data_IF_112475458899
#
_entry.id   IF_112475458899
#
_cell.length_a   1.000
_cell.length_b   1.000
_cell.length_c   1.000
_cell.angle_alpha   90.00
_cell.angle_beta   90.00
_cell.angle_gamma   90.00
#
_symmetry.space_group_name_H-M   'P 1'
#
loop_
_entity.id
_entity.type
_entity.pdbx_description
1 polymer ?
#
# COMPACT_ATOMS: atom_id res chain seq x y z
N UNK A 1 -2.82 -67.03 23.56
CA UNK A 1 -1.38 -66.63 23.06
C UNK A 1 -1.73 -66.29 21.55
N UNK A 2 -2.20 -65.47 21.24
CA UNK A 2 -2.70 -64.49 19.87
C UNK A 2 -1.44 -63.59 19.35
N UNK A 3 -0.57 -63.73 18.34
CA UNK A 3 -0.02 -63.04 18.24
C UNK A 3 -0.42 -61.43 17.01
N UNK A 4 -0.09 -60.16 18.27
CA UNK A 4 -0.93 -59.23 16.95
C UNK A 4 -0.24 -58.97 15.83
N UNK A 5 -0.62 -58.69 14.72
CA UNK A 5 -0.21 -58.16 13.28
C UNK A 5 0.01 -56.15 13.94
N UNK A 6 1.22 -56.28 13.29
CA UNK A 6 0.79 -54.23 13.80
C UNK A 6 0.53 -53.51 12.53
N UNK A 7 -0.29 -52.19 12.21
CA UNK A 7 -0.69 -51.45 11.06
C UNK A 7 0.18 -51.13 10.70
N UNK A 8 0.11 -51.12 9.12
CA UNK A 8 0.96 -50.00 8.25
C UNK A 8 0.32 -48.50 8.62
N UNK A 9 2.11 -47.52 9.26
CA UNK A 9 1.86 -45.87 9.39
C UNK A 9 2.55 -45.51 7.90
N UNK A 10 1.24 -45.29 6.93
CA UNK A 10 1.43 -44.09 6.06
C UNK A 10 2.33 -43.29 6.64
N UNK A 11 3.92 -43.26 6.26
CA UNK A 11 4.36 -41.92 6.04
C UNK A 11 4.43 -40.72 4.98
N UNK A 12 4.10 -40.18 4.95
CA UNK A 12 4.22 -39.07 3.50
C UNK A 12 5.67 -38.38 3.52
N UNK A 13 5.58 -38.96 2.34
CA UNK A 13 7.30 -38.53 1.79
C UNK A 13 7.02 -37.34 1.37
N UNK A 14 8.01 -36.55 2.22
CA UNK A 14 8.99 -34.92 1.54
C UNK A 14 9.33 -34.91 0.10
N UNK A 15 8.67 -33.79 -0.74
CA UNK A 15 8.92 -33.45 -1.73
C UNK A 15 10.37 -33.29 -1.98
N UNK A 16 11.11 -33.76 -2.66
CA UNK A 16 12.48 -32.88 -3.10
C UNK A 16 12.46 -31.52 -4.44
N UNK A 17 13.10 -30.65 -3.92
CA UNK A 17 13.30 -29.38 -4.53
C UNK A 17 14.29 -29.35 -5.06
N UNK A 18 14.43 -28.90 -6.44
CA UNK A 18 15.17 -28.93 -7.59
C UNK A 18 15.93 -27.47 -7.02
N UNK A 19 17.02 -27.65 -7.41
CA UNK A 19 18.13 -26.26 -7.75
C UNK A 19 17.40 -25.30 -9.03
N UNK A 20 17.77 -23.77 -8.94
CA UNK A 20 17.48 -23.50 -10.14
C UNK A 20 18.44 -23.40 -11.34
N UNK A 21 17.96 -23.81 -12.45
CA UNK A 21 18.55 -24.02 -13.58
C UNK A 21 19.06 -22.26 -14.10
N UNK A 22 19.82 -22.61 -14.77
CA UNK A 22 20.75 -21.31 -15.47
C UNK A 22 19.72 -20.76 -16.34
N UNK A 23 18.47 -21.39 -16.84
CA UNK A 23 18.04 -20.59 -17.98
C UNK A 23 16.58 -21.14 -17.86
N UNK A 24 15.18 -20.59 -18.19
CA UNK A 24 14.24 -21.33 -18.46
C UNK A 24 13.48 -22.40 -17.09
N UNK A 25 12.60 -21.72 -16.75
CA UNK A 25 11.68 -22.48 -16.20
C UNK A 25 10.23 -23.22 -16.45
N UNK A 26 9.88 -24.56 -17.13
CA UNK A 26 9.02 -25.16 -17.00
C UNK A 26 8.59 -25.65 -16.50
N UNK A 27 6.95 -25.23 -16.12
CA UNK A 27 5.64 -25.65 -15.16
C UNK A 27 5.74 -24.93 -13.63
N UNK A 28 5.13 -24.39 -12.97
CA UNK A 28 5.29 -23.67 -11.56
C UNK A 28 5.58 -25.05 -10.82
N UNK A 29 6.70 -24.81 -10.30
CA UNK A 29 7.51 -25.72 -9.84
C UNK A 29 7.98 -24.95 -8.22
N UNK A 30 7.85 -25.24 -6.93
CA UNK A 30 8.61 -24.57 -5.88
C UNK A 30 9.52 -24.44 -6.25
N UNK A 31 10.73 -24.04 -6.02
CA UNK A 31 11.83 -23.46 -5.98
C UNK A 31 12.20 -22.68 -4.99
N UNK A 32 13.26 -23.43 -4.23
CA UNK A 32 14.11 -22.74 -3.14
C UNK A 32 14.96 -21.65 -3.30
N UNK A 33 14.44 -20.54 -3.17
CA UNK A 33 14.73 -19.44 -3.32
C UNK A 33 16.56 -18.69 -2.46
N UNK A 34 16.64 -19.93 -1.44
CA UNK A 34 17.28 -19.25 -0.41
C UNK A 34 18.74 -19.09 -0.62
N UNK A 35 19.09 -19.70 -1.63
CA UNK A 35 20.84 -19.38 -2.68
C UNK A 35 20.48 -18.15 -2.95
N UNK A 36 19.75 -17.33 -3.73
CA UNK A 36 19.70 -15.66 -4.66
C UNK A 36 19.64 -15.33 -3.15
N UNK A 37 18.82 -15.79 -2.05
CA UNK A 37 18.76 -14.20 -1.01
C UNK A 37 20.09 -14.56 -0.31
N UNK A 38 20.45 -15.40 -0.30
CA UNK A 38 21.73 -15.71 0.35
C UNK A 38 23.06 -15.11 -0.12
N UNK A 39 23.08 -14.57 -1.22
CA UNK A 39 24.11 -13.31 -2.20
C UNK A 39 24.15 -12.48 -1.09
N UNK A 40 25.47 -11.60 -1.39
CA UNK A 40 26.17 -10.72 -0.27
C UNK A 40 25.27 -9.43 -0.58
N UNK A 41 24.35 -9.12 -1.52
CA UNK A 41 23.85 -8.33 -2.33
C UNK A 41 22.61 -7.96 -1.02
N UNK A 42 22.17 -9.20 -0.40
CA UNK A 42 21.03 -8.79 0.48
C UNK A 42 21.77 -9.10 1.86
N UNK A 43 22.89 -8.80 2.27
CA UNK A 43 23.11 -8.66 3.57
C UNK A 43 22.79 -7.83 4.18
N UNK A 44 22.86 -6.61 3.93
CA UNK A 44 22.00 -5.48 4.62
C UNK A 44 20.61 -5.84 4.53
N UNK A 45 19.95 -6.19 3.67
CA UNK A 45 18.48 -6.57 3.43
C UNK A 45 17.70 -7.58 4.61
N UNK A 46 17.26 -7.15 5.68
CA UNK A 46 16.48 -7.42 6.64
C UNK A 46 15.47 -8.11 5.67
N UNK A 47 15.33 -9.38 6.01
CA UNK A 47 14.21 -10.50 4.97
C UNK A 47 13.08 -10.21 6.61
N UNK A 48 12.42 -11.31 6.51
CA UNK A 48 11.26 -11.72 7.54
C UNK A 48 12.43 -11.39 9.24
N UNK A 49 11.61 -10.43 9.69
CA UNK A 49 11.90 -10.03 10.86
C UNK A 49 10.91 -10.68 12.08
N UNK A 50 11.66 -11.67 13.08
CA UNK A 50 10.57 -11.73 14.55
C UNK A 50 9.62 -10.28 15.29
N UNK A 51 9.14 -9.94 14.57
CA UNK A 51 8.36 -9.18 15.24
C UNK A 51 6.73 -9.42 15.58
N UNK A 52 6.67 -9.26 17.56
CA UNK A 52 5.42 -10.15 17.88
C UNK A 52 4.09 -10.73 16.63
N UNK A 53 3.70 -11.78 17.04
CA UNK A 53 2.44 -12.01 16.44
C UNK A 53 1.24 -11.74 16.65
N UNK A 54 1.06 -10.69 17.58
CA UNK A 54 -0.17 -10.59 18.26
C UNK A 54 -0.82 -9.59 16.94
N UNK A 55 -2.57 -10.54 16.68
CA UNK A 55 -3.32 -9.02 16.24
C UNK A 55 -4.52 -8.89 17.32
N UNK A 56 -4.44 -7.59 17.27
CA UNK A 56 -5.19 -7.03 18.13
C UNK A 56 -7.02 -6.34 17.26
N UNK A 57 -7.49 -6.10 18.34
CA UNK A 57 -8.35 -5.54 17.49
C UNK A 57 -8.76 -4.14 17.45
N UNK A 58 -9.59 -3.48 16.34
CA UNK A 58 -9.81 -2.52 16.38
C UNK A 58 -11.15 -2.30 17.69
N UNK A 59 -11.18 -0.68 18.31
CA UNK A 59 -12.14 -0.77 19.74
C UNK A 59 -13.30 -0.51 18.74
N UNK A 60 -14.53 -1.12 19.15
CA UNK A 60 -16.00 -0.57 18.36
C UNK A 60 -16.52 0.81 17.86
N UNK A 61 -16.13 1.43 18.66
CA UNK A 61 -16.59 3.10 18.57
C UNK A 61 -15.53 3.70 17.46
N UNK A 62 -14.29 3.04 17.03
CA UNK A 62 -13.77 3.43 15.84
C UNK A 62 -13.66 2.80 14.54
N UNK A 63 -14.64 1.62 14.43
CA UNK A 63 -14.98 0.91 13.57
C UNK A 63 -15.81 2.13 12.69
N UNK A 64 -15.29 1.66 11.08
CA UNK A 64 -16.02 2.48 9.92
C UNK A 64 -16.56 4.08 10.44
N UNK A 65 -15.15 4.37 10.37
CA UNK A 65 -15.31 6.32 11.31
C UNK A 65 -13.98 6.66 10.37
N UNK A 66 -14.51 8.23 10.50
CA UNK A 66 -13.17 9.05 9.48
C UNK A 66 -13.47 10.15 10.60
N UNK A 67 -11.68 10.33 11.55
CA UNK A 67 -11.68 11.08 12.55
C UNK A 67 -10.93 12.31 12.11
N UNK A 68 -11.45 13.73 12.26
CA UNK A 68 -11.34 15.03 11.75
C UNK A 68 -10.16 15.40 12.88
N UNK A 69 -8.82 14.48 12.67
CA UNK A 69 -7.53 15.08 13.67
C UNK A 69 -6.48 14.39 13.16
N UNK A 70 -4.96 15.00 13.34
CA UNK A 70 -3.61 14.51 12.93
C UNK A 70 -3.67 13.39 13.11
N UNK A 71 -2.90 12.50 12.50
CA UNK A 71 -2.59 10.92 12.14
C UNK A 71 -0.99 10.81 12.49
N UNK A 72 -1.29 12.04 12.96
CA UNK A 72 0.65 11.71 13.61
C UNK A 72 0.87 10.88 15.01
N UNK A 73 -0.10 10.93 15.75
CA UNK A 73 -0.48 10.01 17.03
C UNK A 73 -1.87 9.38 16.65
N UNK A 74 -1.98 8.18 16.88
CA UNK A 74 -3.26 7.34 16.82
C UNK A 74 -3.31 6.61 18.36
N UNK A 75 -3.20 7.49 19.15
CA UNK A 75 -3.80 6.45 20.88
C UNK A 75 -4.81 5.82 20.74
N UNK A 76 -5.65 6.01 20.03
CA UNK A 76 -6.74 5.85 20.50
C UNK A 76 -6.84 4.28 19.67
N UNK A 77 -6.14 3.34 18.74
CA UNK A 77 -5.92 2.53 18.17
C UNK A 77 -4.20 1.53 18.99
N UNK A 78 -5.26 0.94 19.64
CA UNK A 78 -3.65 -0.59 19.68
C UNK A 78 -2.74 -0.94 19.08
N UNK A 79 -1.54 -1.23 19.47
CA UNK A 79 -0.50 -1.64 18.29
C UNK A 79 -1.51 -3.01 17.62
N UNK A 80 -0.58 -3.27 16.22
CA UNK A 80 -0.89 -4.55 15.35
C UNK A 80 -2.38 -4.68 15.61
N UNK A 81 -3.28 -3.89 14.83
CA UNK A 81 -4.75 -3.99 14.82
C UNK A 81 -5.55 -3.62 13.22
N UNK A 82 -4.61 -3.36 12.45
CA UNK A 82 -4.68 -2.55 11.13
C UNK A 82 -4.29 -3.68 10.43
N UNK A 83 -4.55 -4.09 8.79
CA UNK A 83 -4.43 -5.49 7.90
C UNK A 83 -3.36 -3.87 6.89
N UNK A 84 -3.92 -3.25 6.53
CA UNK A 84 -4.00 -3.01 5.18
C UNK A 84 -3.88 -1.60 5.65
N UNK A 85 -2.85 -0.23 5.43
CA UNK A 85 -2.88 1.14 4.90
C UNK A 85 -2.70 1.43 3.72
N UNK A 86 -3.30 1.94 3.33
CA UNK A 86 -3.87 2.73 1.89
C UNK A 86 -4.03 4.07 1.66
N UNK A 87 -2.69 5.04 1.04
CA UNK A 87 -3.14 6.43 1.32
C UNK A 87 -2.14 7.31 0.18
N UNK A 88 -2.39 8.37 -0.09
CA UNK A 88 -1.49 9.50 -0.41
C UNK A 88 -1.53 10.74 0.05
N UNK A 89 -0.28 10.85 0.42
CA UNK A 89 -0.14 12.13 1.57
C UNK A 89 0.02 13.52 0.82
N UNK A 90 0.02 14.29 0.93
CA UNK A 90 -0.88 15.73 0.85
C UNK A 90 1.33 15.98 0.49
N UNK A 91 1.23 16.98 -1.14
CA UNK A 91 2.15 16.92 -2.11
C UNK A 91 2.95 18.17 -1.25
N UNK A 92 2.60 19.04 -0.64
CA UNK A 92 3.52 20.50 -0.21
C UNK A 92 3.38 21.19 -1.39
N UNK A 93 3.11 21.21 -2.43
CA UNK A 93 2.93 22.13 -3.12
C UNK A 93 2.09 23.46 -3.51
N UNK A 94 2.08 24.03 -2.73
CA UNK A 94 1.25 25.04 -2.15
C UNK A 94 -0.24 25.55 -3.06
N UNK A 95 -0.70 24.30 -2.56
CA UNK A 95 -2.09 24.24 -2.87
C UNK A 95 -2.98 24.33 -1.78
N UNK A 96 -4.00 24.78 -1.61
CA UNK A 96 -5.00 25.79 -0.80
C UNK A 96 -5.21 25.22 0.71
N UNK A 97 -4.60 23.28 0.41
CA UNK A 97 -4.77 22.61 1.77
C UNK A 97 -3.30 22.40 2.31
N UNK A 98 -2.18 22.71 1.20
CA UNK A 98 -0.70 21.95 2.04
C UNK A 98 -0.44 23.52 2.73
N UNK A 99 0.47 22.92 3.76
CA UNK A 99 1.57 23.91 4.72
C UNK A 99 2.26 24.32 3.99
N UNK A 100 3.68 25.56 3.77
CA UNK A 100 4.46 25.58 3.09
C UNK A 100 5.35 24.88 3.82
N UNK A 101 6.10 23.96 4.04
CA UNK A 101 6.75 23.20 4.78
C UNK A 101 8.02 23.06 3.75
N UNK A 102 9.19 22.90 4.38
CA UNK A 102 9.88 22.62 3.72
C UNK A 102 10.65 21.15 3.65
N UNK A 103 11.36 20.65 2.75
CA UNK A 103 11.84 18.87 2.31
C UNK A 103 11.85 18.46 3.61
N UNK A 104 12.85 18.77 4.89
CA UNK A 104 12.54 18.22 6.09
C UNK A 104 11.84 18.30 6.41
N UNK A 105 10.48 19.12 6.77
CA UNK A 105 9.23 19.43 7.84
C UNK A 105 8.51 18.22 7.09
N UNK A 106 8.41 18.46 5.53
CA UNK A 106 7.92 17.18 5.21
C UNK A 106 8.08 15.68 5.38
N UNK A 107 9.48 15.60 5.00
CA UNK A 107 9.93 14.22 5.86
C UNK A 107 9.49 13.99 7.10
N UNK A 108 9.47 14.84 8.04
CA UNK A 108 9.50 14.68 10.22
C UNK A 108 7.46 14.71 9.35
N UNK A 109 6.89 14.91 9.41
CA UNK A 109 5.22 14.95 8.73
C UNK A 109 5.45 13.27 8.87
N UNK A 110 5.67 12.94 7.28
CA UNK A 110 5.31 11.67 6.98
C UNK A 110 6.09 10.60 7.95
N UNK A 111 6.90 10.95 8.26
CA UNK A 111 7.76 10.43 9.24
C UNK A 111 6.87 9.89 10.70
N UNK A 112 6.54 11.03 10.64
CA UNK A 112 5.85 10.42 12.35
C UNK A 112 4.15 10.01 11.90
N UNK A 113 3.53 10.44 11.12
CA UNK A 113 2.74 9.69 10.78
C UNK A 113 2.72 7.86 10.18
N UNK A 114 3.43 8.05 9.35
CA UNK A 114 4.22 6.44 9.23
C UNK A 114 4.96 5.39 10.57
N UNK A 115 5.49 5.94 11.14
CA UNK A 115 5.73 5.46 12.60
C UNK A 115 4.20 4.84 13.17
N UNK A 116 3.04 5.78 13.37
CA UNK A 116 2.55 5.43 13.76
C UNK A 116 1.35 4.22 12.97
N UNK A 117 1.61 4.11 11.91
CA UNK A 117 1.17 3.17 10.37
C UNK A 117 1.85 1.75 11.11
N UNK A 118 3.75 2.10 11.19
CA UNK A 118 4.02 0.84 11.31
C UNK A 118 3.71 0.15 12.93
N UNK A 119 3.59 1.18 13.91
CA UNK A 119 2.84 0.73 14.91
C UNK A 119 1.51 -0.26 14.68
N UNK A 120 0.55 0.62 14.59
CA UNK A 120 -0.70 -0.26 14.56
C UNK A 120 -1.01 -1.39 13.23
N UNK A 121 0.03 -1.60 11.94
CA UNK A 121 -0.06 -2.45 11.48
C UNK A 121 0.17 -3.98 12.08
N UNK A 122 -0.64 -5.21 11.54
CA UNK A 122 -0.03 -6.51 12.18
C UNK A 122 0.90 -7.12 11.33
N UNK A 123 1.70 -7.46 12.18
CA UNK A 123 2.66 -8.44 11.37
C UNK A 123 2.68 -9.27 10.31
N UNK A 124 3.01 -9.00 8.94
CA UNK A 124 2.57 -9.35 7.67
C UNK A 124 1.57 -7.96 6.51
N UNK A 125 1.01 -7.12 8.07
CA UNK A 125 0.20 -6.13 7.48
C UNK A 125 0.99 -5.19 6.35
N UNK A 126 0.33 -4.97 5.46
CA UNK A 126 0.66 -3.63 4.28
C UNK A 126 1.19 -2.39 4.71
N UNK A 127 1.21 -1.70 3.72
CA UNK A 127 1.08 0.11 3.52
C UNK A 127 1.50 0.11 2.12
N UNK A 128 0.37 0.55 1.77
CA UNK A 128 0.50 1.45 0.19
C UNK A 128 0.47 2.72 0.05
N UNK A 129 1.86 3.05 -0.34
CA UNK A 129 1.77 4.65 -0.28
C UNK A 129 1.54 5.34 -1.84
N UNK A 130 0.78 6.21 -2.22
CA UNK A 130 0.38 6.95 -3.63
C UNK A 130 1.17 8.23 -3.59
N UNK A 131 2.52 8.25 -4.12
CA UNK A 131 3.44 9.47 -4.31
C UNK A 131 3.63 10.01 -5.94
N UNK A 132 3.65 10.86 -5.76
CA UNK A 132 4.35 12.19 -7.29
C UNK A 132 5.38 12.44 -6.71
N UNK A 133 6.68 12.66 -7.61
CA UNK A 133 7.45 13.57 -7.50
C UNK A 133 7.69 14.19 -8.32
N UNK A 134 7.91 15.61 -7.84
CA UNK A 134 7.67 17.10 -7.46
C UNK A 134 8.99 17.62 -8.42
N UNK A 135 8.53 18.89 -8.84
CA UNK A 135 9.12 19.55 -9.81
C UNK A 135 10.01 19.06 -10.96
N UNK A 136 10.93 20.08 -11.46
CA UNK A 136 11.81 19.74 -12.46
C UNK A 136 12.86 20.56 -12.70
N UNK A 137 13.22 21.18 -12.03
CA UNK A 137 14.60 22.47 -11.61
C UNK A 137 14.60 22.99 -10.81
N UNK A 138 14.76 22.01 -9.27
CA UNK A 138 15.49 20.94 -9.15
C UNK A 138 14.01 20.09 -9.72
N UNK A 139 14.54 18.43 -9.76
CA UNK A 139 13.55 17.47 -9.19
C UNK A 139 13.47 16.87 -8.14
N UNK A 140 12.48 16.75 -7.55
CA UNK A 140 12.29 16.18 -6.07
C UNK A 140 11.79 14.74 -6.11
N UNK A 141 12.88 13.81 -6.28
CA UNK A 141 12.70 12.46 -5.99
C UNK A 141 11.46 12.00 -4.84
N UNK A 142 10.34 12.69 -4.66
CA UNK A 142 9.95 11.85 -3.20
C UNK A 142 9.46 10.75 -3.27
N UNK A 143 9.22 9.76 -4.01
CA UNK A 143 9.30 8.39 -4.05
C UNK A 143 10.58 7.83 -2.85
N UNK A 144 11.88 8.03 -3.89
CA UNK A 144 13.05 7.87 -3.08
C UNK A 144 13.22 8.47 -1.66
N UNK A 145 12.84 9.57 -1.26
CA UNK A 145 12.74 9.95 0.57
C UNK A 145 12.29 9.14 1.17
N UNK A 146 10.71 8.81 0.54
CA UNK A 146 9.69 8.09 1.42
C UNK A 146 9.82 6.78 1.05
N UNK A 147 10.72 5.74 0.25
CA UNK A 147 11.20 4.39 0.44
C UNK A 147 12.49 4.95 1.65
N UNK A 148 13.31 6.00 1.95
CA UNK A 148 14.22 5.56 2.38
C UNK A 148 14.00 5.79 4.29
N UNK A 149 12.90 6.87 4.74
CA UNK A 149 12.23 6.82 5.73
C UNK A 149 11.44 6.00 6.17
N UNK A 150 11.04 4.76 5.16
CA UNK A 150 10.02 3.83 5.78
C UNK A 150 11.14 2.68 5.92
N UNK A 151 12.10 2.67 5.31
CA UNK A 151 13.25 1.50 5.73
C UNK A 151 13.85 2.22 6.76
N UNK A 152 14.13 3.02 7.30
CA UNK A 152 14.54 3.46 8.58
C UNK A 152 13.43 3.06 9.94
N UNK A 153 12.30 3.42 9.54
CA UNK A 153 10.87 2.87 10.42
C UNK A 153 11.19 1.43 10.25
N UNK A 154 11.54 0.65 9.71
CA UNK A 154 11.83 -0.32 9.99
C UNK A 154 10.56 -1.45 8.64
N UNK A 155 9.91 -0.67 7.84
CA UNK A 155 9.30 -1.54 7.18
C UNK A 155 10.22 -2.25 6.44
N UNK A 156 9.51 -3.17 5.77
CA UNK A 156 10.22 -4.01 4.26
C UNK A 156 9.80 -3.80 3.21
N UNK A 157 10.34 -3.39 2.25
CA UNK A 157 10.15 -3.06 0.79
C UNK A 157 9.19 -4.15 0.23
N UNK A 158 8.63 -4.31 -0.72
CA UNK A 158 7.55 -5.43 -0.90
C UNK A 158 7.77 -5.47 -2.34
N UNK A 159 8.12 -3.80 -3.23
CA UNK A 159 8.12 -3.52 -4.46
C UNK A 159 7.42 -2.09 -4.65
N UNK A 160 7.55 -1.73 -5.77
CA UNK A 160 6.67 -0.34 -6.44
C UNK A 160 5.96 -0.94 -8.06
N UNK A 161 5.22 0.03 -7.56
CA UNK A 161 3.94 -0.03 -8.86
C UNK A 161 3.83 0.90 -9.68
N UNK A 162 3.90 1.46 -10.98
CA UNK A 162 3.61 2.20 -11.71
C UNK A 162 2.20 2.36 -12.09
N UNK A 163 1.39 3.49 -11.54
CA UNK A 163 0.29 4.23 -11.72
C UNK A 163 0.64 5.08 -12.91
N UNK A 164 -0.12 4.20 -14.24
CA UNK A 164 0.48 5.39 -15.45
C UNK A 164 -1.14 5.83 -15.34
N UNK A 165 -1.32 7.34 -15.39
CA UNK A 165 -2.84 8.12 -15.74
C UNK A 165 -3.31 8.04 -17.10
N UNK A 166 -2.78 6.84 -17.97
CA UNK A 166 -3.26 6.62 -19.45
C UNK A 166 -3.75 8.06 -20.09
N UNK A 167 -4.33 8.25 -21.01
CA UNK A 167 -4.54 9.60 -22.02
C UNK A 167 -4.77 10.89 -21.07
N UNK A 168 -5.00 10.72 -19.70
CA UNK A 168 -5.16 12.05 -18.74
C UNK A 168 -3.91 12.54 -18.68
N UNK A 169 -2.53 11.73 -18.72
CA UNK A 169 -1.21 12.24 -18.60
C UNK A 169 -0.76 12.88 -19.80
N UNK A 170 -1.55 13.04 -21.09
CA UNK A 170 -0.79 13.80 -22.22
C UNK A 170 -0.75 15.03 -22.73
N UNK A 171 -2.06 15.88 -21.97
CA UNK A 171 -2.11 16.91 -22.10
C UNK A 171 -1.15 18.28 -21.49
N UNK A 172 -0.14 17.64 -20.97
CA UNK A 172 1.12 18.78 -20.45
C UNK A 172 1.83 19.20 -22.00
N UNK A 173 1.73 20.06 -21.92
CA UNK A 173 2.70 20.52 -23.14
C UNK A 173 3.98 21.74 -22.43
N UNK A 174 4.36 21.01 -21.12
CA UNK A 174 5.45 21.15 -20.54
C UNK A 174 7.13 20.56 -21.08
N UNK A 175 7.38 20.89 -22.29
CA UNK A 175 8.59 20.29 -22.79
C UNK A 175 9.93 20.76 -22.71
N UNK A 176 9.83 21.62 -21.82
CA UNK A 176 11.07 22.25 -21.54
C UNK A 176 11.49 23.49 -22.90
N UNK A 177 12.42 23.33 -23.29
CA UNK A 177 13.15 23.78 -24.89
C UNK A 177 12.28 22.63 -25.95
N UNK A 178 11.46 23.39 -26.61
CA UNK A 178 10.73 22.35 -27.65
C UNK A 178 11.67 22.12 -28.89
N UNK A 179 12.03 20.95 -28.87
CA UNK A 179 12.34 20.29 -30.43
C UNK A 179 13.93 20.58 -30.26
N UNK A 180 14.54 20.73 -28.83
CA UNK A 180 16.13 21.29 -29.18
C UNK A 180 16.94 20.31 -27.46
N UNK A 181 17.86 19.57 -27.96
CA UNK A 181 18.78 19.60 -26.72
C UNK A 181 19.21 20.21 -25.51
N UNK A 182 18.88 21.61 -25.80
CA UNK A 182 19.39 22.68 -25.31
C UNK A 182 18.93 22.14 -23.52
N UNK A 183 17.16 21.64 -23.82
CA UNK A 183 17.03 21.62 -22.19
C UNK A 183 15.40 21.24 -21.98
N UNK A 184 15.79 19.44 -23.07
CA UNK A 184 13.83 19.30 -22.94
C UNK A 184 13.64 18.69 -21.56
N UNK A 185 12.28 18.72 -21.02
CA UNK A 185 11.93 18.43 -19.56
C UNK A 185 11.13 16.98 -19.90
N UNK A 186 11.26 16.07 -18.69
CA UNK A 186 10.51 15.04 -18.71
C UNK A 186 8.79 15.62 -18.43
N UNK A 187 7.85 14.68 -18.88
CA UNK A 187 6.24 14.55 -18.71
C UNK A 187 5.80 13.56 -17.43
N UNK A 188 5.49 14.10 -16.92
CA UNK A 188 5.06 13.20 -15.66
C UNK A 188 4.12 12.37 -16.17
N UNK A 189 3.79 11.41 -16.20
CA UNK A 189 2.85 10.58 -17.01
C UNK A 189 2.18 9.30 -16.02
N UNK A 190 3.03 9.57 -14.56
CA UNK A 190 2.59 8.08 -13.98
C UNK A 190 2.99 8.81 -12.62
N UNK A 191 2.23 8.03 -11.42
CA UNK A 191 2.82 7.88 -10.07
C UNK A 191 3.20 6.63 -9.51
N UNK A 192 3.94 6.81 -8.68
CA UNK A 192 4.68 5.83 -7.88
C UNK A 192 3.38 5.04 -6.90
N UNK A 193 3.25 3.98 -6.87
CA UNK A 193 2.76 2.91 -5.53
C UNK A 193 3.43 2.25 -4.98
N UNK A 194 4.21 2.70 -3.48
CA UNK A 194 5.51 1.96 -2.93
C UNK A 194 4.76 0.95 -1.76
N UNK A 195 5.07 0.06 -1.87
CA UNK A 195 4.13 -1.31 -1.20
C UNK A 195 5.73 -1.67 -0.11
N UNK A 196 4.98 -1.41 0.85
CA UNK A 196 5.66 -2.19 2.34
C UNK A 196 5.36 -3.18 3.16
N UNK A 197 5.69 -4.20 3.86
CA UNK A 197 5.38 -4.72 4.68
C UNK A 197 6.07 -4.96 5.88
N UNK A 198 5.15 -5.29 6.71
CA UNK A 198 6.03 -5.06 8.81
C UNK A 198 6.06 -6.38 8.87
N UNK A 199 7.39 -6.32 9.03
CA UNK A 199 7.44 -7.49 10.00
C UNK A 199 8.03 -8.92 9.17
N UNK A 200 7.18 -9.38 8.23
CA UNK A 200 6.65 -11.01 6.93
C UNK A 200 6.08 -9.87 6.56
N UNK A 201 7.10 -10.41 5.09
CA UNK A 201 6.11 -10.36 3.45
C UNK A 201 4.77 -11.25 3.24
N UNK A 202 4.65 -12.53 4.22
CA UNK A 202 3.60 -13.44 4.78
C UNK A 202 2.87 -12.62 5.54
N UNK A 203 1.43 -12.81 5.48
CA UNK A 203 0.10 -12.50 6.21
C UNK A 203 -0.44 -14.12 6.51
N UNK A 204 -0.92 -14.04 7.89
CA UNK A 204 -1.41 -15.34 8.00
C UNK A 204 -2.99 -15.90 7.23
N UNK A 205 -3.32 -16.95 6.97
CA UNK A 205 -4.09 -16.80 6.41
C UNK A 205 -5.46 -18.15 6.17
N UNK A 206 -4.71 -19.21 7.46
CA UNK A 206 -5.76 -20.09 7.55
C UNK A 206 -7.09 -20.33 8.05
N UNK A 207 -7.33 -18.86 8.67
CA UNK A 207 -8.94 -18.88 8.33
C UNK A 207 -9.60 -17.71 7.92
N UNK A 208 -8.96 -17.15 7.03
CA UNK A 208 -9.74 -16.17 6.49
C UNK A 208 -10.13 -16.35 4.86
N UNK A 209 -10.53 -14.92 4.38
CA UNK A 209 -11.66 -15.05 2.97
C UNK A 209 -10.56 -14.56 1.86
N UNK A 210 -10.39 -14.62 1.19
CA UNK A 210 -10.13 -14.27 -0.40
C UNK A 210 -11.28 -13.80 -1.19
N UNK A 211 -11.06 -12.79 -1.50
CA UNK A 211 -12.22 -11.91 -2.29
C UNK A 211 -12.00 -11.90 -3.69
N UNK A 212 -10.27 -11.88 -4.03
CA UNK A 212 -9.84 -11.37 -5.56
C UNK A 212 -10.26 -12.42 -6.68
N UNK A 213 -10.74 -11.95 -7.41
CA UNK A 213 -10.92 -12.86 -8.55
C UNK A 213 -9.77 -13.52 -9.29
N UNK A 214 -9.83 -14.10 -10.15
CA UNK A 214 -8.86 -14.94 -11.08
C UNK A 214 -8.28 -13.62 -11.88
N UNK A 215 -8.98 -13.13 -12.47
CA UNK A 215 -8.68 -11.85 -13.87
C UNK A 215 -8.12 -11.03 -12.76
N UNK A 216 -8.75 -10.44 -11.64
CA UNK A 216 -7.83 -9.28 -10.97
C UNK A 216 -6.78 -9.97 -10.10
N UNK A 217 -6.47 -11.24 -9.87
CA UNK A 217 -5.23 -11.38 -9.37
C UNK A 217 -4.07 -11.17 -10.70
N UNK A 218 -4.27 -11.75 -12.29
CA UNK A 218 -3.43 -11.75 -12.68
C UNK A 218 -3.31 -10.10 -13.33
N UNK A 219 -4.34 -9.42 -13.68
CA UNK A 219 -4.15 -8.01 -13.59
C UNK A 219 -3.85 -7.31 -12.43
N UNK A 220 -4.02 -7.21 -11.19
CA UNK A 220 -3.85 -6.41 -10.42
C UNK A 220 -1.87 -6.42 -9.91
N UNK A 221 -1.42 -7.89 -9.79
CA UNK A 221 -0.17 -8.42 -9.81
C UNK A 221 1.40 -7.81 -10.79
N UNK A 222 0.43 -6.70 -11.57
CA UNK A 222 1.54 -6.38 -12.49
C UNK A 222 1.95 -5.34 -12.17
N UNK A 223 3.40 -4.71 -12.21
CA UNK A 223 4.06 -3.55 -11.49
C UNK A 223 3.63 -2.36 -12.42
N UNK A 224 2.82 -2.10 -13.68
CA UNK A 224 2.53 -1.26 -14.36
C UNK A 224 0.61 -1.21 -14.13
N UNK A 225 0.01 -0.03 -13.82
CA UNK A 225 -0.84 0.01 -13.53
C UNK A 225 -1.94 1.34 -14.54
N UNK A 226 -2.75 0.42 -15.43
CA UNK A 226 -3.18 2.01 -16.72
C UNK A 226 -4.54 2.22 -16.39
N UNK A 227 -4.83 3.43 -15.75
CA UNK A 227 -6.45 3.99 -15.27
C UNK A 227 -6.27 5.40 -15.32
N UNK A 228 -7.34 6.11 -15.42
CA UNK A 228 -7.45 7.40 -15.98
C UNK A 228 -7.47 8.15 -14.16
N UNK A 229 -7.07 9.22 -14.35
CA UNK A 229 -7.08 9.85 -12.87
C UNK A 229 -8.18 10.55 -12.14
N UNK A 230 -8.94 10.65 -11.43
CA UNK A 230 -10.29 11.51 -10.95
C UNK A 230 -10.33 12.98 -11.33
N UNK A 231 -11.29 13.24 -11.65
CA UNK A 231 -11.50 14.95 -11.98
C UNK A 231 -11.34 15.53 -10.80
N UNK A 232 -10.84 16.24 -10.70
CA UNK A 232 -10.83 17.02 -9.15
C UNK A 232 -12.48 17.83 -9.03
N UNK A 233 -12.96 18.36 -10.25
CA UNK A 233 -14.11 19.24 -10.11
C UNK A 233 -15.12 17.82 -9.58
N UNK A 234 -14.81 17.27 -10.31
CA UNK A 234 -16.30 15.95 -9.77
C UNK A 234 -16.49 15.60 -8.29
N UNK A 235 -15.11 15.45 -7.91
CA UNK A 235 -14.56 14.53 -6.80
C UNK A 235 -14.95 16.00 -5.68
N UNK A 236 -14.82 16.93 -5.68
CA UNK A 236 -14.89 18.10 -5.07
C UNK A 236 -13.40 18.45 -3.78
N UNK A 237 -12.31 18.00 -4.56
CA UNK A 237 -11.09 17.67 -4.04
C UNK A 237 -10.44 18.06 -4.60
N UNK A 238 -9.34 18.49 -4.75
CA UNK A 238 -8.18 18.91 -5.49
C UNK A 238 -7.55 18.12 -6.35
N UNK A 239 -7.29 17.23 -5.30
CA UNK A 239 -6.62 15.55 -5.68
C UNK A 239 -6.62 14.36 -5.10
N UNK A 240 -7.75 13.62 -5.25
CA UNK A 240 -8.15 12.74 -4.80
C UNK A 240 -7.42 11.57 -5.90
N UNK A 241 -6.90 10.88 -5.71
CA UNK A 241 -6.40 9.14 -6.58
C UNK A 241 -7.85 8.30 -6.65
N UNK A 242 -8.06 7.92 -7.47
CA UNK A 242 -9.56 7.52 -7.94
C UNK A 242 -9.57 5.78 -6.82
N UNK A 243 -10.88 5.61 -6.59
CA UNK A 243 -11.42 4.54 -6.01
C UNK A 243 -10.45 3.44 -6.42
N UNK A 244 -10.66 3.01 -7.68
CA UNK A 244 -9.72 1.91 -8.05
C UNK A 244 -8.25 1.51 -7.66
N UNK A 245 -7.19 2.46 -7.63
CA UNK A 245 -6.30 2.29 -6.66
C UNK A 245 -6.26 1.92 -5.50
N UNK A 246 -6.93 2.28 -4.37
CA UNK A 246 -6.91 1.47 -2.92
C UNK A 246 -7.89 0.47 -3.31
N UNK A 247 -8.87 0.55 -3.88
CA UNK A 247 -9.46 -1.35 -4.40
C UNK A 247 -8.76 -2.46 -4.37
N UNK A 248 -7.42 -2.07 -5.87
CA UNK A 248 -7.07 -2.88 -6.21
C UNK A 248 -5.68 -3.34 -4.96
N UNK A 249 -5.32 -2.45 -4.09
CA UNK A 249 -4.46 -2.90 -3.15
C UNK A 249 -5.04 -3.72 -1.78
N UNK A 250 -6.33 -3.39 -1.35
CA UNK A 250 -7.64 -3.65 -0.63
C UNK A 250 -7.60 -5.44 -1.02
N UNK A 251 -7.81 -5.75 -2.47
CA UNK A 251 -8.56 -7.08 -3.51
C UNK A 251 -6.76 -7.76 -2.61
N UNK A 252 -5.60 -7.32 -2.96
CA UNK A 252 -4.42 -7.96 -3.49
C UNK A 252 -3.64 -8.22 -1.75
N UNK A 253 -4.08 -7.38 -0.67
CA UNK A 253 -3.30 -7.52 0.09
C UNK A 253 -4.01 -7.35 1.73
N UNK A 254 -5.57 -7.95 1.43
CA UNK A 254 -6.27 -8.00 3.04
C UNK A 254 -7.17 -9.33 2.62
N UNK A 255 -8.00 -10.06 3.50
CA UNK A 255 -9.54 -10.62 3.40
C UNK A 255 -10.84 -9.85 3.56
N UNK A 256 -11.57 -10.47 3.59
CA UNK A 256 -13.08 -10.21 3.83
C UNK A 256 -12.91 -9.56 5.59
N UNK A 257 -13.44 -8.40 5.47
CA UNK A 257 -13.71 -8.03 6.84
C UNK A 257 -12.54 -7.50 8.13
N UNK A 258 -11.31 -7.40 7.03
CA UNK A 258 -9.69 -7.40 7.43
C UNK A 258 -9.88 -5.36 7.53
N UNK A 259 -9.56 -4.88 8.33
CA UNK A 259 -9.21 -3.14 8.53
C UNK A 259 -8.58 -2.48 7.69
N UNK A 260 -8.90 -1.36 6.74
CA UNK A 260 -7.77 -0.60 6.27
C UNK A 260 -7.85 0.98 6.55
N UNK A 261 -6.84 0.53 6.76
CA UNK A 261 -6.41 2.64 7.26
C UNK A 261 -5.89 3.37 6.13
N UNK A 262 -6.59 4.86 6.07
CA UNK A 262 -6.08 5.94 5.18
C UNK A 262 -5.39 7.09 6.37
N UNK A 263 -4.53 7.34 6.65
CA UNK A 263 -3.77 8.72 7.62
C UNK A 263 -4.06 9.44 7.05
N UNK A 264 -4.39 9.61 5.53
CA UNK A 264 -4.53 11.07 4.95
C UNK A 264 -6.04 10.83 4.08
N UNK A 265 -7.08 10.94 5.15
CA UNK A 265 -7.69 10.15 4.02
C UNK A 265 -9.12 11.13 2.82
N UNK A 266 -8.66 12.58 3.38
CA UNK A 266 -9.25 13.28 2.47
C UNK A 266 -10.40 13.69 1.92
N UNK A 267 -11.18 12.96 0.97
CA UNK A 267 -12.25 12.97 0.50
C UNK A 267 -12.93 11.23 0.36
N UNK A 268 -12.13 10.62 1.27
CA UNK A 268 -12.56 9.25 1.65
C UNK A 268 -12.63 8.20 0.19
N UNK A 269 -11.59 8.38 -0.44
CA UNK A 269 -11.26 7.56 -1.88
C UNK A 269 -10.98 6.13 -1.11
N UNK A 270 -10.59 5.78 0.12
CA UNK A 270 -9.74 4.79 0.59
C UNK A 270 -10.67 4.11 1.29
N UNK A 271 -11.65 4.67 2.00
CA UNK A 271 -12.74 4.43 2.83
C UNK A 271 -13.81 3.74 1.79
N UNK A 272 -14.37 4.32 0.72
CA UNK A 272 -15.20 4.08 0.01
C UNK A 272 -14.79 2.82 -0.60
N UNK A 273 -13.91 2.26 -1.08
CA UNK A 273 -12.65 1.25 -1.66
C UNK A 273 -13.00 0.29 -0.82
N UNK A 274 -12.84 0.13 0.65
CA UNK A 274 -12.71 -0.61 1.65
C UNK A 274 -14.57 -1.10 1.93
N UNK A 275 -15.48 -0.48 2.16
CA UNK A 275 -16.79 -0.51 1.80
C UNK A 275 -17.11 -1.01 0.65
N UNK A 276 -16.67 -1.14 -0.71
CA UNK A 276 -17.05 -1.62 -1.55
C UNK A 276 -16.53 -3.13 -1.66
N UNK A 277 -15.24 -3.58 -0.94
CA UNK A 277 -14.51 -4.38 -0.86
C UNK A 277 -14.98 -5.60 -0.05
N UNK A 278 -16.13 -5.06 0.95
CA UNK A 278 -16.38 -5.55 2.39
C UNK A 278 -15.35 -5.48 3.13
N UNK A 279 -14.78 -4.58 3.40
CA UNK A 279 -13.40 -4.47 4.63
C UNK A 279 -14.29 -3.20 5.52
N UNK A 280 -13.49 -3.13 6.53
CA UNK A 280 -13.74 -2.25 7.51
C UNK A 280 -12.86 -0.92 7.06
N UNK A 281 -12.89 0.12 7.41
CA UNK A 281 -12.05 1.63 7.32
C UNK A 281 -11.99 2.27 8.84
N UNK A 282 -10.73 2.99 8.85
CA UNK A 282 -10.41 4.13 9.26
C UNK A 282 -9.94 4.87 8.84
N UNK A 283 -10.22 6.39 8.50
CA UNK A 283 -9.57 7.48 8.06
C UNK A 283 -9.47 8.77 9.13
N UNK A 284 -8.27 9.31 8.74
CA UNK A 284 -7.74 10.65 9.31
C UNK A 284 -7.88 11.72 8.26
N UNK A 285 -8.59 12.82 8.78
CA UNK A 285 -7.95 14.24 7.88
C UNK A 285 -8.40 15.22 9.03
N UNK A 286 -7.06 16.24 8.59
CA UNK A 286 -7.35 17.49 9.91
C UNK A 286 -8.39 18.63 9.11
N UNK A 287 -9.02 18.80 8.07
CA UNK A 287 -9.91 19.82 7.23
C UNK A 287 -11.09 18.57 7.62
N UNK A 288 -12.16 19.41 8.38
CA UNK A 288 -13.74 18.84 8.80
C UNK A 288 -14.46 19.08 6.88
N UNK A 289 -13.96 19.92 6.03
CA UNK A 289 -15.12 19.75 4.97
C UNK A 289 -14.64 18.52 4.58
N UNK A 290 -13.40 17.84 4.02
CA UNK A 290 -12.82 16.72 3.34
C UNK A 290 -13.53 15.49 4.31
N UNK A 291 -13.48 15.08 5.91
CA UNK A 291 -14.03 14.81 6.26
C UNK A 291 -15.41 14.71 6.20
N UNK A 292 -16.07 15.66 5.86
CA UNK A 292 -17.38 15.73 5.59
C UNK A 292 -18.14 15.15 4.07
N UNK A 293 -17.32 15.85 3.12
CA UNK A 293 -17.44 15.18 1.97
C UNK A 293 -17.31 13.63 2.21
N UNK A 294 -16.45 12.87 2.41
CA UNK A 294 -16.28 11.51 2.62
C UNK A 294 -16.97 11.03 3.32
N UNK A 295 -17.46 11.20 4.04
CA UNK A 295 -19.25 10.43 4.82
C UNK A 295 -20.11 10.43 4.22
N UNK A 296 -20.53 11.72 2.83
CA UNK A 296 -21.24 11.77 2.26
C UNK A 296 -21.28 10.99 1.12
N UNK A 297 -19.71 10.95 0.89
CA UNK A 297 -19.92 9.28 -0.48
C UNK A 297 -19.75 8.25 0.54
N UNK A 298 -19.30 8.17 1.55
CA UNK A 298 -20.32 6.79 2.24
C UNK A 298 -20.75 6.35 2.48
N UNK A 299 -22.00 7.17 2.90
CA UNK A 299 -23.66 6.78 3.11
C UNK A 299 -24.46 6.52 1.65
N UNK A 300 -23.29 7.28 0.84
CA UNK A 300 -24.45 6.70 -0.96
C UNK A 300 -23.94 5.19 -0.96
N UNK A 301 -22.65 4.76 -0.45
CA UNK A 301 -22.54 3.34 -1.19
C UNK A 301 -23.12 2.34 0.04
N UNK A 302 -23.92 2.81 1.23
CA UNK A 302 -24.68 2.12 1.74
C UNK A 302 -25.65 2.29 1.88
N UNK A 303 -26.55 2.89 1.02
CA UNK A 303 -28.05 2.83 0.51
C UNK A 303 -27.75 1.88 -1.01
N UNK A 304 -26.70 1.23 -1.30
CA UNK A 304 -26.65 0.14 -2.25
C UNK A 304 -26.78 -0.66 -2.26
#
# INVERSE_FOLDING_TARGET
MIIHAPDCRIVAGRRKTTETSNFGVSKREGHDSSKFYGRKLYYNNKGDVSIGSAENTVPPEYVDRILCKSSQKMNELPDSCIHLAVTSPPYNVGKIYDQDLTLAEYRQLLKAVFSEVFRVLVTGGRACVNVANLGRKPYLPIHSYVIADMLDIGFLMRGEIIWNKGSSAGASTAWGSWQSAANPSLRDTHEYILVFSKGSFSHAASTRQDTISKEEFLSYTKSVWEFPAESATKAGHPAPFPVELPYRCIQLYTFRGDFVLDPFCGVGSTCVAALRAGRHFLGYDTKQEYVDSALRRISKEDMT
#
